data_IF_715653027619
#
_entry.id   IF_715653027619
#
_cell.length_a   1.000
_cell.length_b   1.000
_cell.length_c   1.000
_cell.angle_alpha   90.00
_cell.angle_beta   90.00
_cell.angle_gamma   90.00
#
_symmetry.space_group_name_H-M   'P 1'
#
loop_
_entity.id
_entity.type
_entity.pdbx_description
1 polymer ?
#
# COMPACT_ATOMS: atom_id res chain seq x y z
N UNK A 1 37.56 27.13 33.86
CA UNK A 1 36.76 27.19 33.76
C UNK A 1 35.99 27.36 32.24
N UNK A 2 36.22 26.02 31.84
CA UNK A 2 35.98 25.82 29.95
C UNK A 2 35.51 25.15 29.75
N UNK A 3 34.95 23.71 30.62
CA UNK A 3 33.98 22.63 30.07
C UNK A 3 32.66 22.88 30.50
N UNK A 4 32.05 23.76 30.60
CA UNK A 4 30.69 24.38 30.13
C UNK A 4 30.38 24.50 29.08
N UNK A 5 30.95 25.19 28.02
CA UNK A 5 30.98 25.92 26.85
C UNK A 5 31.15 24.29 25.52
N UNK A 6 31.93 23.49 25.56
CA UNK A 6 31.59 22.69 24.88
C UNK A 6 30.73 21.63 24.84
N UNK A 7 30.59 21.48 26.10
CA UNK A 7 28.95 20.35 26.28
C UNK A 7 27.62 21.21 26.06
N UNK A 8 27.76 22.63 26.07
CA UNK A 8 26.72 23.18 25.66
C UNK A 8 26.71 22.78 23.75
N UNK A 9 27.93 23.22 23.38
CA UNK A 9 27.75 22.91 22.09
C UNK A 9 27.55 21.54 21.16
N UNK A 10 27.56 20.76 21.86
CA UNK A 10 27.52 19.38 21.84
C UNK A 10 26.20 18.55 21.66
N UNK A 11 25.47 19.33 22.85
CA UNK A 11 24.19 18.75 23.11
C UNK A 11 22.84 19.78 21.79
N UNK A 12 23.33 20.89 21.51
CA UNK A 12 22.59 21.77 20.75
C UNK A 12 22.70 20.82 19.30
N UNK A 13 23.72 20.23 18.91
CA UNK A 13 24.11 19.87 17.84
C UNK A 13 23.38 18.09 17.48
N UNK A 14 23.00 17.18 18.70
CA UNK A 14 22.64 16.42 18.28
C UNK A 14 20.79 16.39 18.36
N UNK A 15 20.21 17.50 18.53
CA UNK A 15 19.07 17.59 18.23
C UNK A 15 18.52 18.23 17.16
N UNK A 16 20.06 18.59 16.56
CA UNK A 16 19.48 18.92 14.77
C UNK A 16 19.50 17.80 14.12
N UNK A 17 19.87 16.34 14.13
CA UNK A 17 20.07 15.47 13.33
C UNK A 17 18.58 14.50 13.44
N UNK A 18 17.63 14.90 14.59
CA UNK A 18 16.51 14.22 14.29
C UNK A 18 15.49 14.94 13.30
N UNK A 19 15.41 14.70 12.30
CA UNK A 19 14.64 15.22 11.46
C UNK A 19 13.05 14.98 11.67
N UNK A 20 12.22 15.08 11.59
CA UNK A 20 10.65 14.56 11.75
C UNK A 20 10.69 14.09 10.42
N UNK A 21 10.08 12.69 10.33
CA UNK A 21 9.76 12.17 9.18
C UNK A 21 9.50 12.95 8.53
N UNK A 22 9.54 13.10 6.75
CA UNK A 22 8.93 13.78 5.93
C UNK A 22 7.32 13.60 5.38
N UNK A 23 6.64 14.66 6.37
CA UNK A 23 5.08 14.08 5.41
C UNK A 23 4.85 14.21 3.99
N UNK A 24 5.85 13.96 3.15
CA UNK A 24 5.53 14.52 1.52
C UNK A 24 5.95 12.98 1.19
N UNK A 25 6.27 12.41 1.79
CA UNK A 25 6.26 10.58 1.05
C UNK A 25 4.86 10.15 1.43
N UNK A 26 4.35 10.24 2.54
CA UNK A 26 2.95 9.06 2.28
C UNK A 26 1.86 9.89 1.71
N UNK A 27 2.03 11.14 1.21
CA UNK A 27 0.97 11.77 0.94
C UNK A 27 1.12 11.02 -0.63
N UNK A 28 2.33 11.48 -1.04
CA UNK A 28 2.38 10.63 -2.86
C UNK A 28 2.11 9.29 -2.85
N UNK A 29 2.26 8.34 -1.45
CA UNK A 29 2.36 6.96 -1.66
C UNK A 29 0.79 6.61 -2.20
N UNK A 30 -0.01 6.78 -1.33
CA UNK A 30 -1.54 6.90 -0.74
C UNK A 30 -2.85 7.59 -2.36
N UNK A 31 -1.79 8.47 -3.01
CA UNK A 31 -2.44 8.81 -4.23
C UNK A 31 -1.87 8.27 -5.47
N UNK A 32 -0.50 7.59 -5.45
CA UNK A 32 0.01 6.49 -6.23
C UNK A 32 -1.17 5.40 -6.04
N UNK A 33 -0.80 4.72 -5.27
CA UNK A 33 -2.11 3.63 -4.79
C UNK A 33 -3.76 3.51 -5.30
N UNK A 34 -4.06 4.87 -4.63
CA UNK A 34 -5.52 5.15 -5.64
C UNK A 34 -5.31 5.26 -7.37
N UNK A 35 -4.75 5.62 -7.92
CA UNK A 35 -4.45 5.61 -9.06
C UNK A 35 -4.07 4.10 -9.44
N UNK A 36 -3.29 3.35 -9.22
CA UNK A 36 -3.16 1.58 -9.34
C UNK A 36 -4.57 1.09 -9.19
N UNK A 37 -5.15 1.14 -8.31
CA UNK A 37 -6.69 1.24 -7.91
C UNK A 37 -7.96 1.03 -8.85
N UNK A 38 -7.77 2.63 -9.28
CA UNK A 38 -8.97 2.99 -10.77
C UNK A 38 -8.34 2.14 -11.73
N UNK A 39 -6.84 2.18 -12.26
CA UNK A 39 -6.35 1.45 -13.19
C UNK A 39 -6.84 0.36 -13.41
N UNK A 40 -6.72 -0.98 -12.42
CA UNK A 40 -7.25 -2.37 -12.38
C UNK A 40 -8.97 -1.94 -12.03
N UNK A 41 -9.74 -1.31 -11.90
CA UNK A 41 -11.26 -1.56 -11.50
C UNK A 41 -11.88 -1.47 -12.86
N UNK A 42 -11.36 -1.19 -13.21
CA UNK A 42 -11.81 -1.03 -15.11
C UNK A 42 -12.02 -2.76 -15.42
N UNK A 43 -11.40 -3.85 -14.58
CA UNK A 43 -10.40 -4.83 -15.24
C UNK A 43 -10.86 -5.46 -14.13
N UNK A 44 -12.15 -5.63 -12.94
CA UNK A 44 -12.21 -6.54 -11.65
C UNK A 44 -13.76 -7.38 -12.53
N UNK A 45 -13.74 -7.19 -13.61
CA UNK A 45 -15.10 -8.49 -14.15
C UNK A 45 -14.15 -9.65 -14.59
N UNK A 46 -13.03 -10.03 -14.50
CA UNK A 46 -12.25 -11.13 -15.52
C UNK A 46 -11.69 -12.23 -14.13
N UNK A 47 -11.80 -11.90 -13.16
CA UNK A 47 -11.33 -12.68 -11.76
C UNK A 47 -10.03 -13.16 -11.91
N UNK A 48 -9.37 -12.13 -13.17
CA UNK A 48 -7.44 -12.22 -13.04
C UNK A 48 -7.69 -10.47 -13.74
N UNK A 49 -6.28 -10.10 -13.39
CA UNK A 49 -5.64 -8.98 -13.60
C UNK A 49 -4.15 -8.85 -14.28
N UNK A 50 -3.61 -8.18 -15.00
CA UNK A 50 -2.28 -7.85 -15.00
C UNK A 50 -2.00 -6.55 -14.38
N UNK A 51 -1.02 -7.23 -13.39
CA UNK A 51 -0.40 -5.97 -12.66
C UNK A 51 1.20 -5.84 -12.79
N UNK A 52 2.01 -5.32 -13.43
CA UNK A 52 3.16 -4.90 -13.35
C UNK A 52 3.56 -6.20 -13.90
N UNK A 53 3.18 -6.77 -15.08
CA UNK A 53 3.45 -7.97 -15.71
C UNK A 53 3.43 -9.05 -15.32
N UNK A 54 2.61 -9.14 -14.19
CA UNK A 54 2.42 -10.29 -13.62
C UNK A 54 0.83 -10.89 -13.34
N UNK A 55 0.16 -11.91 -13.44
CA UNK A 55 -0.77 -12.31 -13.46
C UNK A 55 -1.82 -12.73 -12.29
N UNK A 56 -2.14 -11.49 -11.74
CA UNK A 56 -2.62 -11.47 -10.62
C UNK A 56 -4.33 -11.82 -10.46
N UNK A 57 -4.73 -12.63 -9.54
CA UNK A 57 -6.14 -13.12 -9.39
C UNK A 57 -6.67 -12.63 -8.22
N UNK A 58 -7.62 -12.19 -7.86
CA UNK A 58 -8.73 -11.51 -7.16
C UNK A 58 -9.67 -11.87 -6.89
N UNK A 59 -10.18 -12.07 -5.44
CA UNK A 59 -11.92 -13.36 -5.29
C UNK A 59 -12.57 -12.27 -4.37
N UNK A 60 -14.01 -12.38 -4.47
CA UNK A 60 -14.54 -11.98 -3.26
C UNK A 60 -15.42 -13.19 -2.68
N UNK A 61 -15.92 -12.71 -1.49
CA UNK A 61 -16.61 -13.71 -0.92
C UNK A 61 -17.87 -13.15 -0.22
N UNK A 62 -19.09 -13.70 -0.15
CA UNK A 62 -20.40 -12.54 1.33
C UNK A 62 -19.54 -13.83 2.55
N UNK A 63 -20.26 -13.11 3.63
CA UNK A 63 -19.87 -13.69 5.20
C UNK A 63 -20.95 -12.45 5.60
N UNK A 64 -21.73 -13.09 6.37
CA UNK A 64 -23.06 -12.48 7.12
C UNK A 64 -21.78 -12.55 8.64
N UNK A 65 -22.01 -11.35 9.66
CA UNK A 65 -21.32 -10.93 10.80
C UNK A 65 -22.22 -10.61 11.33
N UNK A 66 -22.95 -10.11 12.43
CA UNK A 66 -24.19 -9.68 13.41
C UNK A 66 -25.12 -9.35 12.25
N UNK A 67 -25.14 -10.40 11.82
CA UNK A 67 -26.85 -10.30 10.72
C UNK A 67 -26.88 -9.07 9.38
N UNK A 68 -25.38 -8.93 9.63
CA UNK A 68 -25.10 -7.78 8.25
C UNK A 68 -24.23 -8.48 7.32
N UNK A 69 -24.37 -8.32 6.49
CA UNK A 69 -23.62 -9.03 5.08
C UNK A 69 -22.52 -8.23 4.95
N UNK A 70 -21.64 -8.65 5.18
CA UNK A 70 -20.28 -8.02 4.50
C UNK A 70 -19.46 -8.94 2.88
N UNK A 71 -18.81 -8.54 2.45
CA UNK A 71 -18.06 -8.93 1.38
C UNK A 71 -16.64 -9.16 2.31
N UNK A 72 -15.86 -10.51 2.01
CA UNK A 72 -14.21 -10.20 2.21
C UNK A 72 -13.61 -10.52 0.59
N UNK A 73 -12.77 -9.45 0.41
CA UNK A 73 -12.04 -9.28 -0.66
C UNK A 73 -10.95 -9.90 -0.45
N UNK A 74 -9.80 -10.25 -1.33
CA UNK A 74 -8.50 -10.94 -1.65
C UNK A 74 -8.15 -11.31 -2.73
N UNK A 75 -7.20 -10.41 -2.93
CA UNK A 75 -5.97 -10.17 -3.88
C UNK A 75 -4.16 -10.82 -3.82
N UNK A 76 -4.15 -11.58 -4.91
CA UNK A 76 -2.59 -12.46 -4.79
C UNK A 76 -2.16 -12.78 -6.18
N UNK A 77 -0.66 -12.73 -6.22
CA UNK A 77 -0.09 -12.92 -7.59
C UNK A 77 0.52 -14.31 -7.80
N UNK A 78 0.27 -15.24 -7.72
CA UNK A 78 0.87 -16.65 -7.64
C UNK A 78 2.16 -16.62 -8.47
N UNK A 79 3.41 -17.29 -7.73
CA UNK A 79 4.34 -17.22 -7.98
C UNK A 79 5.14 -15.78 -8.13
N UNK A 80 4.58 -14.65 -8.00
CA UNK A 80 5.09 -13.36 -7.59
C UNK A 80 5.50 -12.82 -6.25
N UNK A 81 4.03 -12.70 -5.63
CA UNK A 81 4.16 -12.45 -4.17
C UNK A 81 3.49 -13.81 -3.03
N UNK A 82 4.89 -13.74 -2.61
CA UNK A 82 4.19 -14.21 -1.17
C UNK A 82 2.97 -13.94 -0.08
N UNK A 83 2.45 -13.08 -0.65
CA UNK A 83 1.71 -12.85 0.47
C UNK A 83 0.52 -12.40 -0.53
N UNK A 84 -0.91 -12.58 0.25
CA UNK A 84 -1.74 -11.79 -0.36
C UNK A 84 -2.68 -10.41 0.38
N UNK A 85 -3.11 -9.88 -0.26
CA UNK A 85 -4.36 -8.26 -0.41
C UNK A 85 -5.15 -8.88 0.09
N UNK A 86 -5.63 -8.69 1.65
CA UNK A 86 -7.12 -8.83 2.31
C UNK A 86 -8.19 -7.50 2.91
N UNK A 87 -9.29 -7.78 2.43
CA UNK A 87 -10.15 -6.78 3.01
C UNK A 87 -11.33 -7.29 3.52
N UNK A 88 -12.98 -6.62 4.36
CA UNK A 88 -14.22 -6.73 4.66
C UNK A 88 -14.26 -5.94 4.63
N UNK A 89 -15.71 -5.59 3.32
CA UNK A 89 -16.27 -4.71 3.46
C UNK A 89 -18.13 -4.57 3.40
N UNK A 90 -18.73 -3.30 3.00
CA UNK A 90 -20.13 -3.72 2.64
C UNK A 90 -20.61 -3.76 1.97
N UNK A 91 -19.18 -3.75 0.34
CA UNK A 91 -20.08 -3.56 -0.73
C UNK A 91 -19.03 -4.70 -1.69
N UNK A 92 -19.16 -5.21 -2.52
CA UNK A 92 -18.85 -6.00 -3.10
C UNK A 92 -17.12 -5.75 -4.00
N UNK A 93 -17.57 -4.26 -4.82
CA UNK A 93 -16.40 -3.48 -5.23
C UNK A 93 -15.77 -3.22 -4.36
N UNK A 94 -16.19 -2.29 -2.66
CA UNK A 94 -15.23 -2.11 -2.09
C UNK A 94 -14.45 -3.17 -1.63
N UNK A 95 -14.69 -4.37 -1.68
CA UNK A 95 -14.02 -5.45 -0.58
C UNK A 95 -12.85 -5.66 -1.82
N UNK A 96 -12.91 -5.49 -3.44
CA UNK A 96 -11.44 -5.86 -4.18
C UNK A 96 -11.19 -4.28 -4.44
N UNK A 97 -11.46 -3.46 -4.03
CA UNK A 97 -10.88 -2.22 -3.95
C UNK A 97 -9.77 -2.42 -2.81
N UNK A 98 -10.57 -2.35 -1.63
CA UNK A 98 -9.57 -2.25 -0.44
C UNK A 98 -8.61 -3.84 -0.43
N UNK A 99 -8.83 -4.84 -0.19
CA UNK A 99 -7.81 -6.32 -1.24
C UNK A 99 -6.75 -5.49 -2.28
N UNK A 100 -7.01 -4.72 -3.06
CA UNK A 100 -5.78 -4.54 -3.91
C UNK A 100 -5.31 -3.19 -3.37
N UNK A 101 -5.96 -2.34 -2.27
CA UNK A 101 -4.76 -1.80 -1.48
C UNK A 101 -4.19 -1.74 -0.80
N UNK A 102 -4.43 -3.12 -0.15
CA UNK A 102 -3.56 -3.58 1.03
C UNK A 102 -2.43 -4.88 0.62
N UNK A 103 -2.63 -5.59 -0.57
CA UNK A 103 -2.00 -6.06 -1.48
C UNK A 103 -0.67 -4.56 -1.82
N UNK A 104 -1.07 -3.93 -2.39
CA UNK A 104 0.04 -3.02 -3.09
C UNK A 104 0.44 -2.10 -1.57
N UNK A 105 -0.07 -1.99 -0.90
CA UNK A 105 0.72 -0.85 0.71
C UNK A 105 1.59 -2.25 0.39
N UNK A 106 1.54 -3.91 0.69
CA UNK A 106 2.29 -4.77 1.22
C UNK A 106 3.37 -4.94 0.29
N UNK A 107 3.17 -4.82 -0.89
CA UNK A 107 4.37 -5.00 -1.84
C UNK A 107 5.06 -3.75 -2.03
N UNK A 108 4.83 -2.27 -1.91
CA UNK A 108 5.74 -1.49 -1.71
C UNK A 108 6.72 -1.50 0.16
N UNK A 109 6.09 -2.31 1.34
CA UNK A 109 6.68 -2.32 2.46
C UNK A 109 7.73 -3.56 2.77
N UNK A 110 7.15 -4.64 1.74
CA UNK A 110 7.86 -5.80 1.36
C UNK A 110 9.36 -5.29 0.15
N UNK A 111 8.94 -4.61 -0.20
CA UNK A 111 10.14 -3.98 -1.35
C UNK A 111 9.88 -4.74 -2.55
N UNK A 112 8.69 -5.18 -2.64
CA UNK A 112 8.53 -5.99 -3.96
C UNK A 112 8.13 -5.30 -5.04
N UNK A 113 8.26 -4.29 -4.96
CA UNK A 113 8.15 -2.90 -6.14
C UNK A 113 8.23 -1.56 -5.07
N UNK A 114 9.18 -0.64 -5.85
CA UNK A 114 9.42 0.86 -5.73
C UNK A 114 8.28 1.92 -6.12
N UNK A 115 8.24 3.01 -5.23
CA UNK A 115 7.00 3.66 -5.50
C UNK A 115 7.76 4.27 -7.36
N UNK A 116 9.01 4.36 -7.90
CA UNK A 116 9.60 4.77 -8.68
C UNK A 116 8.66 3.48 -9.94
N UNK A 117 8.94 2.57 -9.72
CA UNK A 117 8.25 1.66 -11.35
C UNK A 117 6.81 1.28 -10.71
N UNK A 118 6.00 1.40 -9.51
CA UNK A 118 4.70 1.80 -9.49
C UNK A 118 3.97 2.86 -10.53
N UNK A 119 4.77 4.02 -10.36
CA UNK A 119 4.62 4.91 -10.53
C UNK A 119 4.71 5.24 -12.43
N UNK A 120 5.37 4.65 -13.01
CA UNK A 120 6.30 4.09 -14.37
C UNK A 120 4.96 3.44 -14.53
N UNK A 121 4.58 2.28 -14.14
CA UNK A 121 3.49 1.41 -14.99
C UNK A 121 1.97 1.94 -14.41
N UNK A 122 1.76 3.29 -13.83
CA UNK A 122 0.40 3.74 -13.98
C UNK A 122 0.45 5.06 -15.02
N UNK A 123 1.31 5.16 -15.25
CA UNK A 123 1.86 6.22 -16.60
C UNK A 123 1.75 5.76 -17.83
N UNK A 124 1.75 4.07 -18.21
CA UNK A 124 2.30 3.75 -19.52
C UNK A 124 0.52 2.98 -19.38
#
# INVERSE_FOLDING_TARGET
>A
MMKAWVLMSVGVMIMMMVSPPDPCNAQGTEALITFIIDKLSGLWDHDEVSFMGHICRFSHSPSFYRWELYYKGKMWCPGWAPFSGNSKTKSRAGAIEHATRDFVKKALENKLITEEEASAWVSN
#
